data_IF_167102371836
#
_entry.id   IF_167102371836
#
_cell.length_a   1.000
_cell.length_b   1.000
_cell.length_c   1.000
_cell.angle_alpha   90.00
_cell.angle_beta   90.00
_cell.angle_gamma   90.00
#
_symmetry.space_group_name_H-M   'P 1'
#
loop_
_entity.id
_entity.type
_entity.pdbx_description
1 polymer ?
#
# COMPACT_ATOMS: atom_id res chain seq x y z
N UNK A 1 -14.91 -0.96 -2.70
CA UNK A 1 -13.77 -1.84 -1.77
C UNK A 1 -14.59 -2.99 -2.59
N UNK A 2 -13.29 -3.49 -2.82
CA UNK A 2 -13.28 -5.21 -2.81
C UNK A 2 -13.06 -6.02 -1.63
N UNK A 3 -13.18 -7.26 -1.36
CA UNK A 3 -12.80 -8.15 -0.39
C UNK A 3 -11.42 -9.06 -1.05
N UNK A 4 -10.37 -9.35 -0.77
CA UNK A 4 -9.57 -10.52 -0.96
C UNK A 4 -9.86 -11.70 -0.08
N UNK A 5 -9.18 -12.97 -0.17
CA UNK A 5 -8.79 -13.96 0.81
C UNK A 5 -7.34 -13.42 1.53
N UNK A 6 -7.45 -13.96 2.44
CA UNK A 6 -6.06 -13.77 2.89
C UNK A 6 -4.91 -14.57 2.73
N UNK A 7 -3.55 -14.06 1.98
CA UNK A 7 -2.46 -14.47 1.18
C UNK A 7 -1.92 -15.47 2.22
N UNK A 8 -2.11 -15.84 3.29
CA UNK A 8 -1.62 -16.98 4.00
C UNK A 8 -2.13 -18.25 4.32
N UNK A 9 -3.57 -17.85 5.30
CA UNK A 9 -4.02 -18.77 5.41
C UNK A 9 -5.57 -19.24 4.52
N UNK A 10 -5.93 -18.15 3.50
CA UNK A 10 -7.07 -17.92 3.17
C UNK A 10 -8.13 -18.50 3.38
N UNK A 11 -8.28 -18.32 4.84
CA UNK A 11 -9.37 -18.26 5.90
C UNK A 11 -10.42 -17.39 5.86
N UNK A 12 -9.83 -16.47 6.14
CA UNK A 12 -10.67 -14.75 6.16
C UNK A 12 -10.46 -13.90 4.70
N UNK A 13 -12.02 -13.17 4.85
CA UNK A 13 -11.63 -11.85 3.74
C UNK A 13 -11.59 -10.73 4.22
N UNK A 14 -10.38 -10.45 3.86
CA UNK A 14 -9.90 -8.71 4.51
C UNK A 14 -10.96 -7.93 3.54
N UNK A 15 -11.84 -7.04 4.06
CA UNK A 15 -12.29 -5.82 3.42
C UNK A 15 -11.15 -4.46 2.92
N UNK A 16 -11.46 -4.04 1.81
CA UNK A 16 -10.24 -3.24 1.48
C UNK A 16 -9.02 -3.69 0.87
N UNK A 17 -9.10 -5.12 0.77
CA UNK A 17 -7.79 -5.89 -0.10
C UNK A 17 -7.33 -4.85 -1.58
N UNK A 18 -6.74 -4.41 -1.74
CA UNK A 18 -6.89 -3.78 -2.86
C UNK A 18 -6.80 -2.31 -2.85
N UNK A 19 -6.76 -1.19 -2.09
CA UNK A 19 -6.76 0.09 -1.87
C UNK A 19 -5.49 0.10 -0.84
N UNK A 20 -4.94 1.37 -1.80
CA UNK A 20 -3.69 1.29 -1.54
C UNK A 20 -3.62 2.62 -0.72
N UNK A 21 -2.43 3.30 0.21
CA UNK A 21 -2.11 4.23 0.78
C UNK A 21 -0.51 4.46 0.34
N UNK A 22 -0.22 5.87 0.47
CA UNK A 22 1.03 5.99 0.26
C UNK A 22 0.93 7.64 1.67
N UNK A 23 2.28 7.50 1.80
CA UNK A 23 2.99 9.29 2.11
C UNK A 23 3.84 9.67 1.14
N UNK A 24 3.78 9.78 -0.23
CA UNK A 24 4.31 10.56 -1.10
C UNK A 24 5.49 9.72 -1.97
N UNK A 25 6.34 9.41 -0.45
CA UNK A 25 7.43 8.34 -0.93
C UNK A 25 7.00 6.77 -0.76
N UNK A 26 6.65 6.44 0.10
CA UNK A 26 6.33 5.01 0.46
C UNK A 26 4.59 4.65 -0.27
N UNK A 27 4.61 3.41 -0.54
CA UNK A 27 3.22 2.71 -1.22
C UNK A 27 2.48 1.07 -0.27
N UNK A 28 1.46 0.99 0.20
CA UNK A 28 1.45 -0.25 1.09
C UNK A 28 0.00 -0.35 0.66
N UNK A 29 -0.48 -1.37 0.50
CA UNK A 29 -2.00 -1.82 1.14
C UNK A 29 -2.89 -1.26 2.37
N UNK A 30 -3.92 -1.21 2.13
CA UNK A 30 -4.59 -0.90 3.32
C UNK A 30 -4.98 -2.20 4.01
N UNK A 31 -4.51 -3.63 3.99
CA UNK A 31 -4.34 -4.53 4.26
C UNK A 31 -3.49 -5.13 4.97
N UNK A 32 -2.14 -4.07 4.98
CA UNK A 32 -1.05 -4.47 5.50
C UNK A 32 -1.17 -4.65 7.04
N UNK A 33 -2.21 -3.42 7.69
CA UNK A 33 -2.32 -3.51 9.37
C UNK A 33 -2.80 -4.71 9.51
N UNK A 34 -3.78 -5.62 8.93
CA UNK A 34 -4.47 -6.95 9.31
C UNK A 34 -3.24 -7.89 9.45
N UNK A 35 -2.10 -7.83 7.84
CA UNK A 35 -0.66 -8.86 8.22
C UNK A 35 0.03 -8.45 9.26
N UNK A 36 0.38 -7.55 9.80
CA UNK A 36 0.87 -6.68 10.84
C UNK A 36 0.12 -7.25 12.21
N UNK A 37 -0.47 -7.41 12.36
CA UNK A 37 -1.62 -7.43 13.52
C UNK A 37 -1.70 -9.18 13.67
N UNK A 38 -1.92 -9.77 12.67
CA UNK A 38 -2.41 -11.13 12.96
C UNK A 38 -1.10 -12.02 12.82
N UNK A 39 0.16 -11.77 11.62
CA UNK A 39 1.03 -12.37 11.42
C UNK A 39 2.66 -12.19 11.92
N UNK A 40 2.55 -11.12 12.72
CA UNK A 40 3.91 -10.05 13.26
C UNK A 40 4.99 -9.88 11.83
N UNK A 41 4.37 -9.73 10.72
CA UNK A 41 5.10 -9.49 9.80
C UNK A 41 6.34 -8.69 10.07
N UNK A 42 7.60 -8.65 9.62
CA UNK A 42 9.08 -7.93 9.51
C UNK A 42 8.80 -6.68 8.52
N UNK A 43 9.12 -5.62 9.09
CA UNK A 43 8.58 -4.73 7.78
C UNK A 43 10.01 -4.25 7.51
N UNK A 44 10.47 -3.78 6.18
CA UNK A 44 11.49 -3.19 5.56
C UNK A 44 11.88 -2.09 6.74
N UNK A 45 13.89 -2.11 7.20
CA UNK A 45 14.03 -1.15 7.64
C UNK A 45 14.07 0.43 7.69
N UNK A 46 14.85 0.27 6.62
CA UNK A 46 14.02 1.87 5.70
C UNK A 46 12.94 2.80 5.58
N UNK A 47 11.82 1.58 5.85
CA UNK A 47 10.47 2.07 5.79
C UNK A 47 10.35 2.73 7.25
N UNK A 48 10.81 1.97 8.47
CA UNK A 48 10.18 2.40 9.45
C UNK A 48 11.31 3.02 10.17
N UNK A 49 12.50 3.74 9.39
CA UNK A 49 13.47 4.92 9.44
C UNK A 49 12.75 5.88 9.03
N UNK A 50 11.68 6.01 7.72
CA UNK A 50 11.39 6.93 7.42
C UNK A 50 10.00 7.15 8.28
N UNK A 51 9.23 6.17 8.52
CA UNK A 51 7.91 6.48 9.72
C UNK A 51 8.99 7.67 10.86
N UNK A 52 9.69 6.80 11.33
CA UNK A 52 10.04 7.72 12.53
C UNK A 52 10.18 9.03 12.36
N UNK A 53 11.42 9.45 11.61
CA UNK A 53 11.92 10.25 10.62
C UNK A 53 10.83 11.36 10.72
N UNK A 54 9.46 11.02 9.79
CA UNK A 54 8.36 11.48 9.77
C UNK A 54 7.62 11.84 11.07
N UNK A 55 7.98 11.24 12.47
CA UNK A 55 7.47 11.51 13.85
C UNK A 55 6.13 10.85 13.55
N UNK A 56 5.52 9.56 13.62
CA UNK A 56 4.77 9.27 13.26
C UNK A 56 3.25 9.86 12.83
N UNK A 57 3.88 10.58 12.15
CA UNK A 57 2.14 11.56 11.65
C UNK A 57 2.23 11.37 9.59
N UNK A 58 1.22 10.82 9.48
CA UNK A 58 1.21 11.14 7.91
C UNK A 58 1.30 12.15 7.17
N UNK A 59 1.86 12.80 6.70
CA UNK A 59 2.73 13.53 5.82
C UNK A 59 1.18 14.02 4.79
N UNK A 60 0.78 15.21 4.69
CA UNK A 60 -0.03 15.62 3.78
C UNK A 60 0.42 15.53 2.36
N UNK A 61 -0.19 14.37 1.52
CA UNK A 61 0.45 14.50 -0.14
C UNK A 61 -0.49 15.02 -0.82
N UNK A 62 0.31 15.95 -1.78
CA UNK A 62 -0.33 17.13 -2.60
C UNK A 62 -0.93 15.53 -3.96
N UNK A 63 -1.77 15.98 -4.37
CA UNK A 63 -2.93 15.42 -5.23
C UNK A 63 -1.81 15.12 -6.84
N UNK A 64 -1.00 15.79 -7.08
CA UNK A 64 -0.01 15.83 -8.36
C UNK A 64 0.64 14.72 -7.66
N UNK A 65 1.83 15.20 -6.94
CA UNK A 65 2.21 13.59 -6.40
C UNK A 65 1.29 12.47 -6.23
N UNK A 66 0.35 12.13 -5.54
CA UNK A 66 -0.50 11.11 -5.55
C UNK A 66 -0.99 10.64 -6.91
N UNK A 67 -0.94 11.33 -8.29
CA UNK A 67 -1.28 10.61 -9.65
C UNK A 67 0.07 9.88 -9.87
N UNK A 68 0.85 11.47 -9.74
CA UNK A 68 2.77 10.63 -10.68
C UNK A 68 2.83 9.07 -9.80
N UNK A 69 2.54 8.78 -8.49
CA UNK A 69 2.58 7.40 -8.04
C UNK A 69 1.86 6.48 -8.32
N UNK A 70 0.44 7.18 -8.70
CA UNK A 70 -0.76 6.01 -9.61
C UNK A 70 0.07 5.62 -10.90
N UNK A 71 0.39 6.60 -11.85
CA UNK A 71 1.03 6.78 -13.05
C UNK A 71 2.31 5.28 -12.94
N UNK A 72 3.07 5.83 -11.89
CA UNK A 72 4.27 4.64 -11.46
C UNK A 72 3.94 3.45 -11.37
N UNK A 73 2.76 3.08 -10.62
CA UNK A 73 2.49 1.44 -10.14
C UNK A 73 1.47 0.78 -11.03
N UNK A 74 0.62 1.59 -11.87
CA UNK A 74 -0.27 0.87 -13.08
C UNK A 74 -0.02 1.79 -14.14
N UNK A 75 1.05 1.37 -14.42
CA UNK A 75 1.89 2.19 -16.24
C UNK A 75 0.97 1.57 -17.28
N UNK A 76 0.27 2.55 -17.80
CA UNK A 76 -0.68 2.31 -19.23
C UNK A 76 0.28 1.27 -19.94
N UNK A 77 -0.14 -0.12 -20.09
CA UNK A 77 -0.16 -1.05 -20.75
C UNK A 77 -0.79 -0.80 -22.08
N UNK A 78 0.12 -1.12 -23.40
CA UNK A 78 -0.30 -0.71 -24.65
C UNK A 78 -1.20 -1.84 -24.89
N UNK A 79 -2.35 -1.22 -25.60
CA UNK A 79 -3.25 -2.12 -26.12
C UNK A 79 -2.78 -2.91 -27.07
N UNK A 80 -2.94 -4.32 -27.57
CA UNK A 80 -2.36 -5.43 -28.13
C UNK A 80 -3.18 -5.18 -29.68
N UNK A 81 -3.77 -3.92 -29.88
CA UNK A 81 -4.87 -3.56 -31.54
C UNK A 81 -4.29 -2.46 -31.98
N UNK A 82 -3.44 -1.77 -31.23
CA UNK A 82 -2.76 -0.77 -31.75
C UNK A 82 -1.17 -0.98 -32.54
#
# INVERSE_FOLDING_TARGET
MGAERDAISRDEWIGGAGSLMTDGEWVWSVDLVYYLSRYHIALPADFLDHVRKSGYQAPRVPDDRSREIMAELFPRRPTPWS
#
